data_IF_349900433485
#
_entry.id   IF_349900433485
#
_cell.length_a   1.000
_cell.length_b   1.000
_cell.length_c   1.000
_cell.angle_alpha   90.00
_cell.angle_beta   90.00
_cell.angle_gamma   90.00
#
_symmetry.space_group_name_H-M   'P 1'
#
loop_
_entity.id
_entity.type
_entity.pdbx_description
1 polymer ?
#
# COMPACT_ATOMS: atom_id res chain seq x y z
N UNK A 1 24.80 7.82 49.54
CA UNK A 1 26.15 8.82 49.61
C UNK A 1 27.05 8.62 48.80
N UNK A 2 27.12 9.52 47.84
CA UNK A 2 28.45 9.79 46.93
C UNK A 2 27.88 11.48 46.58
N UNK A 3 28.92 12.33 46.83
CA UNK A 3 28.82 13.60 46.69
C UNK A 3 29.56 14.18 45.95
N UNK A 4 29.46 14.81 44.78
CA UNK A 4 30.06 15.61 43.62
C UNK A 4 29.53 17.09 43.93
N UNK A 5 30.47 18.07 44.48
CA UNK A 5 30.58 19.37 44.39
C UNK A 5 30.74 20.21 43.27
N UNK A 6 29.96 21.50 43.56
CA UNK A 6 29.69 22.81 42.66
C UNK A 6 30.98 23.28 41.98
N UNK A 7 31.60 24.02 41.42
CA UNK A 7 32.20 24.87 41.30
C UNK A 7 32.11 25.62 40.01
N UNK A 8 31.88 27.19 40.40
CA UNK A 8 31.07 28.53 39.51
C UNK A 8 32.69 28.87 37.85
N UNK A 9 31.49 29.35 37.32
CA UNK A 9 31.90 30.45 36.28
C UNK A 9 30.93 31.34 35.69
N UNK A 10 30.07 32.01 36.24
CA UNK A 10 29.79 33.59 35.56
C UNK A 10 30.54 34.10 34.78
N UNK A 11 30.34 34.33 33.44
CA UNK A 11 30.30 35.79 32.88
C UNK A 11 29.21 35.72 31.99
N UNK A 12 28.24 37.05 32.07
CA UNK A 12 27.59 37.67 31.42
C UNK A 12 27.50 37.88 29.92
N UNK A 13 27.07 38.05 28.96
CA UNK A 13 26.43 39.13 27.77
C UNK A 13 24.83 38.66 27.86
N UNK A 14 24.14 39.52 28.20
CA UNK A 14 22.84 39.77 27.76
C UNK A 14 22.98 40.78 26.41
N UNK A 15 22.22 40.16 25.25
CA UNK A 15 22.12 40.74 23.80
C UNK A 15 20.71 40.94 24.14
N UNK A 16 20.66 42.31 23.97
CA UNK A 16 19.76 43.43 23.28
C UNK A 16 19.20 43.45 22.10
N UNK A 17 17.89 42.98 21.96
CA UNK A 17 17.78 42.87 20.39
C UNK A 17 18.15 44.45 19.87
N UNK A 18 18.84 44.47 18.48
CA UNK A 18 18.59 45.52 17.74
C UNK A 18 17.02 45.82 17.23
N UNK A 19 16.91 47.25 16.69
CA UNK A 19 15.71 47.53 15.97
C UNK A 19 16.32 47.33 14.75
N UNK A 20 15.74 46.43 13.78
CA UNK A 20 15.70 46.60 12.60
C UNK A 20 14.12 47.66 11.72
N UNK A 21 14.79 48.60 11.09
CA UNK A 21 14.23 49.09 10.48
C UNK A 21 13.93 48.59 9.24
N UNK A 22 12.79 48.14 8.62
CA UNK A 22 12.35 47.86 7.77
C UNK A 22 11.53 48.73 6.72
N UNK A 23 12.99 49.14 5.83
CA UNK A 23 12.82 50.22 4.73
C UNK A 23 12.23 49.22 3.98
N UNK A 24 11.19 49.53 3.27
CA UNK A 24 10.60 48.68 1.26
C UNK A 24 11.70 49.27 0.52
N UNK A 25 12.37 48.51 -0.38
CA UNK A 25 12.38 48.31 -1.46
C UNK A 25 13.53 47.59 -2.82
N UNK A 26 11.98 46.94 -3.46
CA UNK A 26 12.39 46.26 -4.81
C UNK A 26 12.94 45.59 -5.22
N UNK A 27 12.85 44.40 -5.86
CA UNK A 27 13.73 43.20 -6.16
C UNK A 27 14.34 42.88 -7.19
N UNK A 28 15.40 41.82 -7.07
CA UNK A 28 15.99 40.80 -8.37
C UNK A 28 14.76 40.61 -9.46
N UNK A 29 15.31 41.09 -10.59
CA UNK A 29 14.30 40.42 -11.32
C UNK A 29 13.85 38.89 -11.83
N UNK A 30 12.92 38.50 -11.12
CA UNK A 30 12.24 37.18 -11.72
C UNK A 30 12.01 37.22 -12.85
N UNK A 31 12.45 35.80 -13.40
CA UNK A 31 12.09 35.59 -14.57
C UNK A 31 10.62 35.61 -15.04
N UNK A 32 9.87 36.96 -15.43
CA UNK A 32 8.67 36.14 -15.25
C UNK A 32 7.94 35.45 -16.97
N UNK A 33 7.76 34.12 -15.74
CA UNK A 33 6.82 33.17 -17.19
C UNK A 33 5.49 33.62 -17.69
N UNK A 34 5.10 34.54 -18.27
CA UNK A 34 3.60 35.24 -18.24
C UNK A 34 2.78 33.86 -19.19
N UNK A 35 2.71 33.22 -18.00
CA UNK A 35 1.49 31.78 -17.73
C UNK A 35 0.77 32.17 -18.19
N UNK A 36 -0.36 32.45 -20.09
CA UNK A 36 -1.26 32.68 -19.48
C UNK A 36 -2.40 31.87 -18.43
N UNK A 37 -3.13 32.94 -18.02
CA UNK A 37 -3.73 32.43 -17.09
C UNK A 37 -5.37 31.18 -17.93
N UNK A 38 -5.45 31.58 -18.90
CA UNK A 38 -5.79 30.62 -19.97
C UNK A 38 -5.49 29.74 -20.74
N UNK A 39 -4.21 29.56 -20.49
CA UNK A 39 -3.28 28.48 -20.85
C UNK A 39 -3.40 27.35 -19.80
N UNK A 40 -3.03 28.01 -18.53
CA UNK A 40 -2.96 27.37 -17.27
C UNK A 40 -4.23 26.25 -17.37
N UNK A 41 -5.23 27.31 -17.05
CA UNK A 41 -6.42 26.47 -17.06
C UNK A 41 -6.94 25.73 -18.11
N UNK A 42 -6.45 25.74 -19.56
CA UNK A 42 -6.96 24.83 -20.22
C UNK A 42 -6.29 23.21 -20.42
N UNK A 43 -4.26 23.93 -19.75
CA UNK A 43 -4.08 22.92 -19.10
C UNK A 43 -3.87 21.99 -18.28
N UNK A 44 -4.82 22.34 -17.07
CA UNK A 44 -5.59 21.83 -16.09
C UNK A 44 -6.92 21.26 -16.25
N UNK A 45 -7.28 21.93 -17.21
CA UNK A 45 -8.62 20.93 -18.22
C UNK A 45 -8.32 19.68 -19.03
N UNK A 46 -6.78 19.64 -19.63
CA UNK A 46 -6.59 18.76 -21.12
C UNK A 46 -5.94 17.71 -19.92
N UNK A 47 -5.10 17.81 -18.43
CA UNK A 47 -5.19 17.17 -17.76
C UNK A 47 -5.94 16.36 -16.87
N UNK A 48 -6.91 16.74 -16.66
CA UNK A 48 -8.27 16.40 -16.11
C UNK A 48 -9.28 15.88 -16.87
N UNK A 49 -9.13 16.25 -18.66
CA UNK A 49 -9.52 15.26 -19.83
C UNK A 49 -8.79 14.12 -20.49
N UNK A 50 -7.69 14.13 -20.01
CA UNK A 50 -6.54 13.17 -19.96
C UNK A 50 -7.06 11.92 -19.28
N UNK A 51 -7.82 11.39 -19.44
CA UNK A 51 -8.14 9.99 -19.02
C UNK A 51 -6.81 9.02 -19.49
N UNK A 52 -6.46 8.94 -17.98
CA UNK A 52 -4.90 7.82 -18.03
C UNK A 52 -6.41 6.75 -18.60
N UNK A 53 -5.76 5.88 -19.58
CA UNK A 53 -6.97 5.07 -20.09
C UNK A 53 -7.31 3.96 -18.75
N UNK A 54 -8.73 3.71 -18.94
CA UNK A 54 -9.41 2.19 -18.39
C UNK A 54 -8.46 0.83 -18.51
N UNK A 55 -6.93 0.87 -17.91
CA UNK A 55 -6.45 0.02 -18.35
C UNK A 55 -5.84 -0.26 -17.05
N UNK A 56 -6.32 -1.73 -17.37
CA UNK A 56 -5.65 -2.48 -15.63
C UNK A 56 -4.59 -2.05 -15.47
N UNK A 57 -4.16 -1.71 -14.03
CA UNK A 57 -2.37 -1.64 -14.08
C UNK A 57 -2.27 -3.43 -13.19
N UNK A 58 -0.98 -3.29 -13.57
CA UNK A 58 -0.23 -4.45 -12.78
C UNK A 58 0.94 -3.69 -12.36
N UNK A 59 1.48 -4.07 -10.63
CA UNK A 59 2.40 -3.79 -9.92
C UNK A 59 2.58 -4.72 -9.27
N UNK A 60 3.98 -5.07 -9.00
CA UNK A 60 5.30 -6.47 -9.14
C UNK A 60 5.32 -5.68 -7.49
N UNK A 61 5.17 -6.74 -6.26
CA UNK A 61 5.57 -6.27 -5.05
C UNK A 61 6.72 -6.82 -4.41
N UNK A 62 7.81 -6.58 -4.32
CA UNK A 62 8.60 -7.58 -3.89
C UNK A 62 9.32 -6.40 -2.49
N UNK A 63 8.98 -5.56 -1.90
CA UNK A 63 9.58 -5.01 -0.62
C UNK A 63 8.40 -4.72 0.31
N UNK A 64 8.74 -4.96 1.35
CA UNK A 64 7.85 -4.66 2.70
C UNK A 64 7.31 -3.41 2.50
N UNK A 65 8.26 -2.20 1.75
CA UNK A 65 7.44 -0.91 1.99
C UNK A 65 6.05 -1.16 0.92
N UNK A 66 6.62 -2.11 -0.38
CA UNK A 66 5.30 -2.49 -1.20
C UNK A 66 4.28 -2.79 -0.90
N UNK A 67 4.20 -4.16 0.11
CA UNK A 67 3.19 -4.67 0.75
C UNK A 67 2.37 -3.95 1.76
N UNK A 68 3.02 -3.17 2.49
CA UNK A 68 2.90 -2.10 3.47
C UNK A 68 2.00 -0.95 2.69
N UNK A 69 2.14 -0.62 1.47
CA UNK A 69 1.00 0.41 -0.01
C UNK A 69 0.20 0.11 0.01
N UNK A 70 0.34 -1.58 -0.83
CA UNK A 70 -0.42 -1.97 -1.42
C UNK A 70 -1.85 -2.63 -0.48
N UNK A 71 -1.70 -3.05 0.80
CA UNK A 71 -2.66 -3.03 2.03
C UNK A 71 -2.87 -1.90 2.16
N UNK A 72 -2.84 -0.48 2.13
CA UNK A 72 -3.68 0.70 1.91
C UNK A 72 -4.44 0.92 1.02
N UNK A 73 -4.36 0.08 -0.19
CA UNK A 73 -5.65 0.18 -1.36
C UNK A 73 -6.79 -1.22 -1.10
N UNK A 74 -6.56 -2.28 0.03
CA UNK A 74 -7.04 -3.57 -0.29
C UNK A 74 -8.18 -3.33 0.91
N UNK A 75 -7.79 -1.76 1.51
CA UNK A 75 -9.01 -1.66 2.66
C UNK A 75 -10.02 -0.82 2.68
N UNK A 76 -10.67 -0.78 3.17
CA UNK A 76 -12.55 -0.29 2.70
C UNK A 76 -13.24 -0.51 1.61
N UNK A 77 -12.80 -1.60 0.84
CA UNK A 77 -13.59 -2.50 -0.25
C UNK A 77 -14.62 -2.88 0.03
N UNK A 78 -15.46 -2.28 -0.84
CA UNK A 78 -17.07 -2.76 -1.34
C UNK A 78 -16.96 -4.68 -0.90
N UNK A 79 -18.11 -4.94 0.05
CA UNK A 79 -18.01 -6.88 -0.02
C UNK A 79 -19.12 -7.13 -1.22
N UNK A 80 -19.71 -6.46 -1.90
CA UNK A 80 -20.56 -6.52 -2.89
C UNK A 80 -20.80 -5.57 -4.25
N UNK A 81 -20.77 -6.29 -5.35
CA UNK A 81 -19.79 -7.34 -5.42
C UNK A 81 -18.45 -7.79 -4.83
N UNK A 82 -17.86 -8.82 -4.56
CA UNK A 82 -16.69 -9.18 -4.23
C UNK A 82 -15.75 -8.09 -4.71
N UNK A 83 -14.46 -7.63 -4.00
CA UNK A 83 -13.75 -6.96 -4.38
C UNK A 83 -12.58 -7.48 -5.07
N UNK A 84 -12.04 -8.24 -4.05
CA UNK A 84 -10.33 -9.21 -4.30
C UNK A 84 -10.85 -10.65 -4.98
N UNK A 85 -10.06 -10.60 -5.80
CA UNK A 85 -10.15 -11.79 -6.57
C UNK A 85 -8.34 -12.36 -6.44
N UNK A 86 -8.13 -13.90 -5.94
CA UNK A 86 -7.19 -13.98 -5.31
C UNK A 86 -6.37 -15.53 -6.17
N UNK A 87 -5.34 -15.21 -6.43
CA UNK A 87 -4.43 -16.83 -7.26
C UNK A 87 -3.61 -16.85 -6.69
N UNK A 88 -2.69 -18.47 -6.34
CA UNK A 88 -1.60 -18.23 -6.08
C UNK A 88 -1.14 -19.30 -7.16
N UNK A 89 0.58 -18.96 -7.15
CA UNK A 89 1.68 -19.90 -8.34
C UNK A 89 2.76 -20.32 -7.62
N UNK A 90 3.00 -21.77 -7.56
CA UNK A 90 4.21 -22.18 -7.25
C UNK A 90 4.56 -23.74 -7.54
N UNK A 91 5.88 -24.14 -7.08
CA UNK A 91 6.15 -25.49 -7.74
C UNK A 91 5.21 -26.72 -6.72
N UNK A 92 4.74 -27.34 -7.92
CA UNK A 92 3.70 -28.34 -6.70
C UNK A 92 2.81 -27.78 -5.71
N UNK A 93 2.01 -26.82 -6.19
CA UNK A 93 1.43 -25.70 -5.23
C UNK A 93 0.38 -26.88 -4.44
N UNK A 94 0.47 -26.84 -3.13
CA UNK A 94 0.07 -27.65 -2.18
C UNK A 94 0.83 -27.59 -0.55
N UNK A 95 0.85 -28.47 0.14
CA UNK A 95 1.27 -28.68 2.01
C UNK A 95 2.73 -29.27 0.97
N UNK A 96 3.29 -29.66 0.26
CA UNK A 96 4.38 -30.34 -0.10
C UNK A 96 4.97 -29.37 -1.49
N UNK A 97 4.64 -28.16 -1.88
CA UNK A 97 5.46 -27.69 -2.52
C UNK A 97 6.08 -26.14 -2.30
N UNK A 98 5.39 -25.02 -2.64
CA UNK A 98 6.21 -23.70 -2.65
C UNK A 98 5.25 -23.29 -3.03
N UNK A 99 5.03 -21.77 -2.77
CA UNK A 99 4.25 -20.45 -2.79
C UNK A 99 5.23 -20.03 -3.55
N UNK A 100 5.52 -18.89 -4.65
CA UNK A 100 6.16 -18.34 -5.81
C UNK A 100 5.40 -17.23 -5.72
N UNK A 101 4.64 -16.71 -5.90
CA UNK A 101 3.59 -15.63 -6.30
C UNK A 101 2.06 -15.74 -5.91
N UNK A 102 2.12 -14.62 -5.67
CA UNK A 102 0.40 -14.44 -5.05
C UNK A 102 -0.37 -13.14 -5.79
N UNK A 103 -1.39 -13.33 -6.47
CA UNK A 103 -1.58 -12.33 -7.43
C UNK A 103 -2.84 -11.98 -6.64
N UNK A 104 -3.15 -10.36 -6.58
CA UNK A 104 -4.52 -9.82 -6.00
C UNK A 104 -5.04 -9.06 -7.47
N UNK A 105 -6.03 -9.52 -7.61
CA UNK A 105 -6.81 -8.53 -8.63
C UNK A 105 -8.22 -7.76 -7.85
N UNK A 106 -8.05 -6.28 -7.75
CA UNK A 106 -8.92 -5.84 -7.02
C UNK A 106 -10.15 -4.90 -8.08
N UNK A 107 -11.01 -5.53 -7.70
CA UNK A 107 -11.98 -4.98 -9.35
C UNK A 107 -12.09 -3.20 -8.85
N UNK A 108 -12.72 -3.06 -8.09
CA UNK A 108 -12.94 -1.67 -8.13
C UNK A 108 -12.36 -0.64 -8.62
N UNK A 109 -10.63 -1.13 -8.73
CA UNK A 109 -9.62 -0.13 -9.27
C UNK A 109 -8.95 -0.85 -10.29
N UNK A 110 -9.46 -1.99 -10.53
CA UNK A 110 -9.40 -2.69 -12.30
C UNK A 110 -7.27 -2.65 -11.85
N UNK A 111 -6.95 -2.82 -10.98
CA UNK A 111 -5.18 -3.04 -10.42
C UNK A 111 -5.00 -4.56 -9.90
N UNK A 112 -4.28 -4.76 -10.28
CA UNK A 112 -3.36 -6.47 -10.02
C UNK A 112 -2.07 -6.26 -9.50
N UNK A 113 -1.97 -6.60 -8.43
CA UNK A 113 -0.73 -7.00 -7.54
C UNK A 113 -0.31 -8.24 -7.72
N UNK A 114 0.93 -8.34 -8.05
CA UNK A 114 1.60 -10.01 -8.03
C UNK A 114 2.48 -9.57 -6.91
N UNK A 115 2.27 -10.60 -5.90
CA UNK A 115 3.31 -10.64 -4.85
C UNK A 115 4.61 -11.23 -4.73
N UNK A 116 5.99 -10.99 -4.68
CA UNK A 116 6.99 -12.33 -4.59
C UNK A 116 7.18 -12.88 -3.14
N UNK A 117 5.99 -13.88 -3.03
CA UNK A 117 6.03 -14.91 -1.79
C UNK A 117 7.87 -15.32 -1.66
N UNK A 118 8.06 -15.96 -2.76
CA UNK A 118 9.21 -16.25 -2.92
C UNK A 118 10.32 -15.96 -2.24
N UNK A 119 10.62 -14.17 -2.39
CA UNK A 119 11.60 -13.48 -2.00
C UNK A 119 11.19 -12.88 -0.32
N UNK A 120 9.97 -12.54 -0.39
CA UNK A 120 9.47 -12.09 0.91
C UNK A 120 9.25 -12.81 2.16
N UNK A 121 8.91 -14.31 1.73
CA UNK A 121 8.65 -15.61 2.45
C UNK A 121 7.48 -14.57 3.86
N UNK A 122 7.71 -15.01 4.95
CA UNK A 122 6.54 -14.60 5.85
C UNK A 122 6.21 -13.25 5.58
N UNK A 123 7.33 -12.57 5.68
CA UNK A 123 7.38 -10.97 5.44
C UNK A 123 6.05 -10.05 4.64
N UNK A 124 6.05 -11.09 3.70
CA UNK A 124 4.12 -10.62 2.66
C UNK A 124 3.05 -10.95 3.39
N UNK A 125 3.28 -11.44 4.49
CA UNK A 125 2.01 -11.77 5.15
C UNK A 125 2.00 -11.37 6.41
N UNK A 126 3.16 -10.47 7.23
CA UNK A 126 3.12 -10.31 8.19
C UNK A 126 3.73 -8.66 8.69
N UNK A 127 4.11 -7.97 7.31
CA UNK A 127 4.67 -6.81 7.87
C UNK A 127 3.55 -5.78 7.42
N UNK A 128 3.26 -5.14 8.54
CA UNK A 128 1.96 -3.87 8.68
C UNK A 128 2.16 -2.60 8.17
N UNK A 129 0.46 -2.88 7.27
CA UNK A 129 0.73 -1.11 7.15
C UNK A 129 1.21 -0.14 8.10
N UNK A 130 0.67 1.29 7.86
CA UNK A 130 0.77 2.00 9.06
C UNK A 130 -0.63 2.11 9.65
N UNK A 131 -1.53 1.67 9.28
CA UNK A 131 -2.83 1.04 10.28
C UNK A 131 -2.55 0.01 10.80
N UNK A 132 -1.72 -1.03 10.81
CA UNK A 132 -1.41 -1.96 11.70
C UNK A 132 -1.81 -3.46 11.02
N UNK A 133 -3.06 -3.20 9.95
CA UNK A 133 -3.09 -4.18 9.16
C UNK A 133 -2.15 -5.06 8.53
N UNK A 134 -2.19 -6.11 8.49
CA UNK A 134 -1.09 -6.84 7.79
C UNK A 134 -2.31 -8.03 6.51
N UNK A 135 -1.88 -8.33 5.35
CA UNK A 135 -1.93 -9.15 4.41
C UNK A 135 -2.33 -10.50 5.05
N UNK A 136 -2.03 -11.20 6.12
CA UNK A 136 -2.56 -12.29 6.64
C UNK A 136 -3.63 -11.79 7.54
N UNK A 137 -4.47 -10.62 8.40
CA UNK A 137 -5.15 -10.55 8.43
C UNK A 137 -6.65 -10.08 7.66
N UNK A 138 -6.19 -9.46 6.51
CA UNK A 138 -7.01 -9.56 5.28
C UNK A 138 -7.54 -11.29 5.04
N UNK A 139 -6.19 -11.92 4.72
CA UNK A 139 -6.66 -13.63 4.27
C UNK A 139 -7.65 -14.35 5.46
N UNK A 140 -7.40 -13.50 6.62
CA UNK A 140 -8.07 -14.55 7.51
C UNK A 140 -9.10 -14.16 8.01
N UNK A 141 -9.78 -12.67 7.46
CA UNK A 141 -10.85 -12.16 7.93
C UNK A 141 -12.35 -12.55 6.89
N UNK A 142 -13.26 -13.00 8.11
CA UNK A 142 -14.53 -13.64 7.19
C UNK A 142 -15.17 -12.70 7.23
N UNK A 143 -14.95 -11.33 7.11
CA UNK A 143 -15.55 -10.15 6.53
C UNK A 143 -15.69 -9.44 5.29
N UNK A 144 -14.30 -9.45 4.47
CA UNK A 144 -13.60 -9.40 3.85
C UNK A 144 -13.80 -10.57 3.04
N UNK A 145 -14.71 -10.35 1.69
CA UNK A 145 -14.86 -11.68 0.70
C UNK A 145 -13.57 -11.65 -0.14
N UNK A 146 -13.50 -12.86 -0.56
CA UNK A 146 -12.00 -12.77 -1.43
C UNK A 146 -12.61 -14.24 -2.21
N UNK A 147 -12.70 -14.20 -3.51
CA UNK A 147 -12.75 -14.60 -4.94
C UNK A 147 -11.49 -15.79 -5.39
N UNK A 148 -11.48 -17.32 -5.37
CA UNK A 148 -10.87 -18.43 -5.67
C UNK A 148 -11.64 -18.99 -6.54
N UNK A 149 -10.50 -19.63 -7.62
CA UNK A 149 -11.16 -20.50 -8.50
C UNK A 149 -10.11 -21.61 -8.00
N UNK A 150 -11.51 -22.86 -8.03
CA UNK A 150 -10.70 -24.24 -7.27
C UNK A 150 -9.75 -23.72 -6.07
N UNK A 151 -10.18 -23.09 -4.70
CA UNK A 151 -9.34 -22.77 -3.18
C UNK A 151 -8.69 -23.90 -2.51
N UNK A 152 -8.82 -25.18 -3.43
CA UNK A 152 -8.41 -26.47 -2.14
C UNK A 152 -7.03 -26.20 -2.05
N UNK A 153 -6.11 -25.86 -3.25
CA UNK A 153 -4.84 -26.23 -3.27
C UNK A 153 -4.06 -25.01 -2.74
N UNK A 154 -4.31 -23.61 -2.80
CA UNK A 154 -4.04 -22.40 -2.47
C UNK A 154 -4.64 -22.26 -1.06
N UNK A 155 -5.47 -22.74 -0.47
CA UNK A 155 -5.73 -22.94 0.86
C UNK A 155 -4.94 -24.08 2.12
N UNK A 156 -4.52 -25.10 1.29
CA UNK A 156 -3.78 -26.38 1.71
C UNK A 156 -2.46 -25.47 2.13
N UNK A 157 -1.92 -24.63 0.80
CA UNK A 157 -0.43 -24.07 0.49
C UNK A 157 -0.47 -23.00 1.79
N UNK A 158 -0.97 -21.89 1.71
CA UNK A 158 -1.50 -21.04 2.62
C UNK A 158 -1.32 -21.54 4.18
N UNK A 159 -2.23 -22.44 4.53
CA UNK A 159 -1.94 -23.00 6.20
C UNK A 159 -0.49 -23.61 5.91
N UNK A 160 -0.22 -24.72 4.87
CA UNK A 160 0.72 -25.56 5.87
C UNK A 160 1.70 -24.95 5.90
N UNK A 161 1.89 -23.66 4.79
CA UNK A 161 3.62 -23.06 5.13
C UNK A 161 3.49 -21.83 5.53
N UNK A 162 2.45 -21.48 5.82
CA UNK A 162 2.50 -20.07 6.55
C UNK A 162 1.28 -20.15 7.42
N UNK A 163 0.60 -20.74 8.15
CA UNK A 163 0.04 -20.91 9.13
C UNK A 163 -1.24 -19.81 8.85
N UNK A 164 -1.68 -19.73 8.09
CA UNK A 164 -2.88 -18.84 7.56
C UNK A 164 -4.02 -19.77 7.10
N UNK A 165 -5.11 -19.22 8.00
CA UNK A 165 -6.66 -19.50 7.99
C UNK A 165 -7.31 -18.60 7.48
N UNK A 166 -7.38 -19.35 5.69
CA UNK A 166 -7.90 -18.26 4.87
C UNK A 166 -9.57 -18.67 5.07
N UNK A 167 -10.08 -17.32 5.31
CA UNK A 167 -11.59 -17.14 5.40
C UNK A 167 -12.30 -16.30 4.97
N UNK A 168 -13.91 -16.68 4.38
CA UNK A 168 -14.81 -15.53 3.92
C UNK A 168 -13.86 -15.57 1.99
N UNK A 169 -14.12 -16.58 1.91
CA UNK A 169 -13.80 -17.31 0.64
C UNK A 169 -15.09 -17.81 -0.08
N UNK A 170 -15.30 -16.83 -1.08
CA UNK A 170 -16.10 -17.71 -2.40
C UNK A 170 -15.88 -18.17 -3.37
N UNK A 171 -15.42 -19.79 -3.99
CA UNK A 171 -15.00 -20.50 -4.71
C UNK A 171 -15.57 -19.92 -5.79
N UNK A 172 -15.56 -19.43 -7.13
CA UNK A 172 -16.46 -19.79 -8.28
C UNK A 172 -16.59 -20.93 -8.94
N UNK A 173 -14.94 -22.19 -8.91
CA UNK A 173 -15.62 -23.29 -9.22
C UNK A 173 -17.02 -24.22 -8.93
N UNK A 174 -16.84 -24.32 -7.87
CA UNK A 174 -18.27 -24.61 -6.99
C UNK A 174 -19.51 -23.59 -7.06
N UNK A 175 -19.86 -22.38 -7.11
CA UNK A 175 -20.36 -21.29 -8.03
C UNK A 175 -21.05 -21.92 -8.98
N UNK A 176 -20.27 -21.92 -10.24
CA UNK A 176 -20.57 -22.79 -11.33
C UNK A 176 -21.37 -24.25 -11.33
N UNK A 177 -21.01 -25.19 -10.44
CA UNK A 177 -21.72 -26.80 -10.71
C UNK A 177 -23.20 -25.93 -9.85
N UNK A 178 -23.05 -25.42 -9.15
CA UNK A 178 -24.81 -25.01 -7.70
C UNK A 178 -25.59 -24.30 -9.40
N UNK A 179 -25.49 -23.64 -10.17
CA UNK A 179 -25.99 -22.60 -11.27
C UNK A 179 -26.36 -23.94 -12.49
N UNK A 180 -25.59 -25.39 -12.89
CA UNK A 180 -26.60 -26.16 -13.87
C UNK A 180 -27.51 -27.10 -13.01
#
# INVERSE_FOLDING_TARGET
MSTITAASLESARVLTPIPTTEQSQSPHAAVSVNLDQDALTSLTAAFQSSALEDKASVTFIDTCAGVAEMIGDLTHLPAKPPSLYIDLEGVNLSRHGTISILQIFVLPQRSTFLIDIYGLKDKAFSYPAPSGTTLRAILESPSIPKVFFDVRNDSDALFSHYQIELSGVQDLEKMREWTR
#
